data_IF_593730813704
#
_entry.id   IF_593730813704
#
_cell.length_a   1.000
_cell.length_b   1.000
_cell.length_c   1.000
_cell.angle_alpha   90.00
_cell.angle_beta   90.00
_cell.angle_gamma   90.00
#
_symmetry.space_group_name_H-M   'P 1'
#
loop_
_entity.id
_entity.type
_entity.pdbx_description
1 polymer ?
#
# COMPACT_ATOMS: atom_id res chain seq x y z
N UNK A 1 -7.39 3.46 -14.67
CA UNK A 1 -8.00 4.82 -15.10
C UNK A 1 -7.20 5.36 -16.36
N UNK A 2 -6.29 5.94 -15.99
CA UNK A 2 -5.25 6.51 -17.05
C UNK A 2 -4.84 5.89 -18.92
N UNK A 3 -4.59 4.23 -18.50
CA UNK A 3 -4.96 3.52 -19.20
C UNK A 3 -5.78 2.93 -19.81
N UNK A 4 -6.79 3.18 -19.57
CA UNK A 4 -8.67 2.56 -20.11
C UNK A 4 -9.01 4.52 -20.55
N UNK A 5 -8.41 5.20 -19.99
CA UNK A 5 -8.65 6.46 -20.87
C UNK A 5 -7.98 6.69 -21.91
N UNK A 6 -6.94 6.52 -22.20
CA UNK A 6 -6.35 6.56 -23.39
C UNK A 6 -6.69 5.35 -24.41
N UNK A 7 -7.24 4.84 -23.73
CA UNK A 7 -7.50 3.21 -25.12
C UNK A 7 -8.90 4.23 -25.35
N UNK A 8 -9.63 4.90 -24.34
CA UNK A 8 -11.57 5.45 -25.15
C UNK A 8 -11.04 6.58 -25.69
N UNK A 9 -10.14 7.12 -25.64
CA UNK A 9 -9.63 8.27 -26.60
C UNK A 9 -8.93 7.86 -27.62
N UNK A 10 -8.16 6.99 -27.72
CA UNK A 10 -7.68 6.18 -29.06
C UNK A 10 -9.09 5.78 -29.99
N UNK A 11 -9.62 4.84 -28.90
CA UNK A 11 -11.07 4.61 -29.63
C UNK A 11 -12.00 5.42 -30.41
N UNK A 12 -11.94 6.46 -29.95
CA UNK A 12 -12.49 8.14 -30.26
C UNK A 12 -11.89 8.81 -31.77
N UNK A 13 -10.62 8.35 -31.71
CA UNK A 13 -9.87 8.89 -33.08
C UNK A 13 -9.23 10.29 -32.30
N UNK A 14 -9.48 10.72 -31.01
CA UNK A 14 -8.83 12.12 -30.54
C UNK A 14 -7.47 11.46 -29.93
N UNK A 15 -6.11 12.40 -30.30
CA UNK A 15 -4.68 12.13 -29.61
C UNK A 15 -4.40 12.21 -28.46
N UNK A 16 -4.18 11.17 -27.61
CA UNK A 16 -4.21 11.23 -25.93
C UNK A 16 -2.67 11.68 -25.81
N UNK A 17 -2.62 12.44 -25.54
CA UNK A 17 -1.79 13.07 -24.64
C UNK A 17 -1.69 13.27 -22.77
N UNK A 18 -0.92 12.08 -22.55
CA UNK A 18 -1.11 11.29 -21.03
C UNK A 18 -1.11 12.85 -19.68
N UNK A 19 -1.56 12.51 -19.01
CA UNK A 19 -2.09 13.66 -17.80
C UNK A 19 -0.18 14.16 -17.72
N UNK A 20 -0.02 15.23 -17.60
CA UNK A 20 1.12 16.24 -17.14
C UNK A 20 1.55 15.79 -16.00
N UNK A 21 2.76 15.29 -14.52
CA UNK A 21 2.78 15.10 -13.64
C UNK A 21 1.75 16.05 -12.86
N UNK A 22 1.88 17.31 -12.78
CA UNK A 22 1.31 18.35 -12.41
C UNK A 22 -0.41 18.48 -12.40
N UNK A 23 -1.00 17.75 -13.30
CA UNK A 23 -2.29 17.90 -13.29
C UNK A 23 -2.90 16.24 -12.78
N UNK A 24 -1.78 15.28 -13.02
CA UNK A 24 -1.63 13.81 -11.56
C UNK A 24 -2.09 14.45 -10.23
N UNK A 25 -1.09 15.47 -9.63
CA UNK A 25 -0.73 15.77 -8.43
C UNK A 25 -2.12 16.78 -7.95
N UNK A 26 -3.10 17.77 -8.88
CA UNK A 26 -4.04 18.07 -8.86
C UNK A 26 -5.58 17.53 -8.44
N UNK A 27 -5.34 16.20 -9.29
CA UNK A 27 -6.17 14.98 -9.27
C UNK A 27 -6.34 14.28 -8.20
N UNK A 28 -4.80 13.78 -8.09
CA UNK A 28 -5.16 12.38 -7.00
C UNK A 28 -4.17 12.53 -5.49
N UNK A 29 -4.27 14.03 -5.77
CA UNK A 29 -3.11 14.75 -4.47
C UNK A 29 -3.46 14.77 -3.26
N UNK A 30 -4.33 15.48 -3.15
CA UNK A 30 -5.74 15.33 -1.67
C UNK A 30 -6.09 14.00 -1.11
N UNK A 31 -7.08 13.07 -2.39
CA UNK A 31 -6.80 11.65 -1.83
C UNK A 31 -5.63 11.05 -1.40
N UNK A 32 -4.26 10.73 -2.79
CA UNK A 32 -3.43 10.41 -1.91
C UNK A 32 -2.48 10.71 -0.64
N UNK A 33 -2.63 12.02 -0.25
CA UNK A 33 -2.05 12.41 1.02
C UNK A 33 -3.18 12.01 2.06
N UNK A 34 -4.42 12.10 1.89
CA UNK A 34 -5.56 11.71 2.99
C UNK A 34 -5.07 9.96 3.36
N UNK A 35 -4.75 9.52 2.27
CA UNK A 35 -4.69 8.09 2.34
C UNK A 35 -3.51 7.28 3.15
N UNK A 36 -2.29 8.25 2.85
CA UNK A 36 -1.31 8.17 3.41
C UNK A 36 -1.15 8.30 5.06
N UNK A 37 -1.82 9.43 5.20
CA UNK A 37 -1.65 10.05 6.31
C UNK A 37 -2.83 8.81 7.45
N UNK A 38 -3.50 8.75 6.81
CA UNK A 38 -4.72 7.64 7.36
C UNK A 38 -4.10 6.14 8.00
N UNK A 39 -3.18 5.66 6.53
CA UNK A 39 -2.82 4.42 6.71
C UNK A 39 -1.38 4.63 7.40
N UNK A 40 -0.56 6.16 7.84
CA UNK A 40 0.43 6.00 8.89
C UNK A 40 -0.02 6.36 10.59
N UNK A 41 -1.32 6.58 10.52
CA UNK A 41 -2.10 6.22 11.73
C UNK A 41 -2.50 5.18 12.19
N UNK A 42 -3.13 4.36 11.12
CA UNK A 42 -3.23 2.89 11.42
C UNK A 42 -2.22 2.44 11.87
N UNK A 43 -1.11 1.95 10.91
CA UNK A 43 -0.04 1.64 11.28
C UNK A 43 0.50 2.14 12.37
N UNK A 44 0.72 3.06 13.31
CA UNK A 44 1.22 3.69 14.12
C UNK A 44 0.13 2.95 15.45
N UNK A 45 -1.22 2.91 15.44
CA UNK A 45 -1.74 2.28 16.32
C UNK A 45 -1.33 0.83 16.66
N UNK A 46 -1.26 0.21 15.35
CA UNK A 46 -1.20 -1.45 15.41
C UNK A 46 0.37 -1.95 15.81
N UNK A 47 1.49 -1.03 15.64
CA UNK A 47 2.48 -0.97 16.25
C UNK A 47 2.73 -0.48 17.47
N UNK A 48 1.58 0.00 18.33
CA UNK A 48 1.49 0.17 19.92
C UNK A 48 1.39 -0.76 20.51
N UNK A 49 0.42 -1.82 19.83
CA UNK A 49 -0.27 -2.88 20.52
C UNK A 49 0.87 -4.14 19.87
N UNK A 50 1.28 -4.18 19.36
CA UNK A 50 2.14 -5.46 19.09
C UNK A 50 3.34 -4.81 19.72
N UNK A 51 4.18 -3.50 20.41
CA UNK A 51 5.17 -3.65 21.19
C UNK A 51 4.52 -4.53 22.57
N UNK A 52 3.41 -4.29 22.86
CA UNK A 52 3.00 -5.01 24.58
C UNK A 52 2.85 -6.84 24.54
N UNK A 53 2.59 -6.63 23.22
CA UNK A 53 2.36 -8.46 22.66
C UNK A 53 4.01 -9.00 22.61
N UNK A 54 5.06 -8.11 22.11
CA UNK A 54 6.39 -8.74 22.04
C UNK A 54 7.27 -8.42 23.46
N UNK A 55 6.79 -7.49 24.15
CA UNK A 55 6.91 -7.49 25.73
C UNK A 55 6.65 -8.77 26.57
N UNK A 56 5.46 -9.42 25.92
CA UNK A 56 4.63 -10.76 26.73
C UNK A 56 5.75 -11.35 26.05
N UNK A 57 5.72 -11.70 25.08
CA UNK A 57 6.30 -12.74 24.26
C UNK A 57 7.99 -12.94 24.69
N UNK A 58 8.38 -11.73 25.37
CA UNK A 58 10.06 -11.87 25.33
C UNK A 58 10.37 -12.35 27.20
N UNK A 59 9.06 -11.78 28.16
CA UNK A 59 8.45 -12.32 29.31
C UNK A 59 8.39 -13.82 29.08
N UNK A 60 8.06 -14.47 28.46
CA UNK A 60 7.84 -15.92 27.94
C UNK A 60 9.07 -16.82 27.45
N UNK A 61 10.25 -15.54 27.70
CA UNK A 61 11.15 -16.65 26.89
C UNK A 61 11.57 -16.28 25.36
N UNK A 62 10.67 -16.19 24.51
CA UNK A 62 11.31 -16.10 22.99
C UNK A 62 12.46 -15.37 23.03
N UNK A 63 12.93 -15.71 21.67
CA UNK A 63 14.86 -15.37 21.92
C UNK A 63 13.96 -14.23 20.21
N UNK A 64 15.18 -13.38 20.37
CA UNK A 64 15.06 -11.84 19.47
C UNK A 64 15.03 -12.60 17.98
N UNK A 65 15.73 -13.80 17.55
CA UNK A 65 15.15 -14.59 16.19
C UNK A 65 13.52 -15.07 15.88
N UNK A 66 13.02 -15.03 16.81
CA UNK A 66 11.54 -15.74 16.75
C UNK A 66 11.05 -14.13 16.48
N UNK A 67 11.69 -13.27 17.32
CA UNK A 67 10.46 -11.91 17.24
C UNK A 67 11.34 -11.31 15.55
N UNK A 68 11.92 -10.97 15.06
CA UNK A 68 12.07 -11.00 13.79
C UNK A 68 11.73 -11.52 12.97
N UNK A 69 11.25 -12.67 13.26
CA UNK A 69 10.44 -13.84 12.06
C UNK A 69 9.33 -13.50 11.83
N UNK A 70 8.63 -13.06 13.27
CA UNK A 70 7.35 -12.91 13.40
C UNK A 70 7.14 -11.58 12.36
N UNK A 71 7.67 -10.80 12.91
CA UNK A 71 7.38 -9.45 12.36
C UNK A 71 7.93 -9.59 10.76
N UNK A 72 8.75 -10.19 10.30
CA UNK A 72 8.49 -10.31 8.56
C UNK A 72 7.64 -10.93 8.19
N UNK A 73 7.14 -12.33 9.07
CA UNK A 73 5.92 -12.60 8.47
C UNK A 73 4.52 -11.71 8.18
N UNK A 74 4.51 -10.70 9.33
CA UNK A 74 3.01 -9.77 9.43
C UNK A 74 3.64 -8.62 8.35
N UNK A 75 4.91 -8.56 8.24
CA UNK A 75 5.15 -7.40 7.15
C UNK A 75 4.54 -8.16 5.71
N UNK A 76 5.02 -9.48 5.86
CA UNK A 76 4.58 -9.86 4.61
C UNK A 76 2.91 -10.10 4.19
N UNK A 77 2.35 -10.67 5.42
CA UNK A 77 0.66 -10.72 5.25
C UNK A 77 0.15 -9.49 4.95
N UNK A 78 0.69 -8.49 5.73
CA UNK A 78 0.47 -6.78 5.22
C UNK A 78 0.33 -6.45 3.57
N UNK A 79 1.19 -6.60 3.54
CA UNK A 79 1.77 -6.34 1.91
C UNK A 79 0.76 -7.20 0.87
N UNK A 80 1.15 -8.77 1.08
CA UNK A 80 -0.20 -9.40 0.23
C UNK A 80 -1.51 -9.13 0.57
N UNK A 81 -2.13 -8.60 1.74
CA UNK A 81 -3.60 -8.68 1.46
C UNK A 81 -3.66 -6.87 1.19
N UNK A 82 -2.98 -5.95 1.26
CA UNK A 82 -2.87 -4.68 0.51
C UNK A 82 -3.31 -5.04 -1.33
N UNK A 83 -2.06 -5.67 -1.64
CA UNK A 83 -1.74 -5.95 -2.81
C UNK A 83 -3.06 -6.67 -3.71
N UNK A 84 -3.71 -7.64 -2.89
CA UNK A 84 -5.06 -8.27 -2.91
C UNK A 84 -6.45 -7.46 -3.31
N UNK A 85 -6.21 -6.39 -2.41
CA UNK A 85 -7.46 -5.57 -1.87
C UNK A 85 -7.48 -4.18 -3.08
N UNK A 86 -6.29 -3.46 -3.15
CA UNK A 86 -5.86 -3.03 -4.34
C UNK A 86 -6.08 -3.56 -5.68
N UNK A 87 -5.91 -4.66 -6.12
CA UNK A 87 -5.94 -5.51 -7.36
C UNK A 87 -7.40 -5.64 -7.30
N UNK A 88 -8.40 -5.60 -6.49
CA UNK A 88 -9.32 -6.12 -6.67
C UNK A 88 -10.36 -4.45 -6.70
N UNK A 89 -9.64 -3.45 -6.05
CA UNK A 89 -10.12 -2.47 -6.48
C UNK A 89 -10.03 -1.84 -7.41
N UNK A 90 -9.04 -2.00 -7.93
CA UNK A 90 -8.31 -1.49 -9.41
C UNK A 90 -9.12 -2.49 -10.69
N UNK A 91 -9.28 -3.51 -10.54
CA UNK A 91 -10.16 -4.45 -11.46
C UNK A 91 -11.66 -4.42 -11.38
N UNK A 92 -12.24 -3.75 -9.82
CA UNK A 92 -13.70 -3.28 -10.12
C UNK A 92 -13.40 -2.07 -10.89
N UNK A 93 -12.98 -0.99 -10.28
CA UNK A 93 -13.27 0.72 -10.84
C UNK A 93 -12.53 0.19 -12.16
N UNK A 94 -11.35 -0.23 -12.94
CA UNK A 94 -11.63 -0.47 -14.64
C UNK A 94 -13.02 -1.26 -15.46
N UNK A 95 -13.02 -2.30 -14.33
CA UNK A 95 -14.53 -2.98 -15.34
C UNK A 95 -15.85 -1.84 -15.23
N UNK A 96 -15.63 -1.17 -14.18
CA UNK A 96 -16.85 -0.24 -13.76
C UNK A 96 -17.01 1.04 -14.37
N UNK A 97 -15.89 1.38 -14.75
CA UNK A 97 -15.48 2.74 -15.64
C UNK A 97 -15.80 2.39 -17.32
N UNK A 98 -15.37 1.09 -17.75
CA UNK A 98 -15.34 0.78 -19.11
C UNK A 98 -17.09 0.34 -19.49
N UNK A 99 -17.72 -0.18 -18.29
CA UNK A 99 -19.21 -0.03 -18.54
C UNK A 99 -19.68 0.91 -18.71
N UNK A 100 -19.11 1.64 -17.94
CA UNK A 100 -19.69 3.23 -18.04
C UNK A 100 -19.48 4.14 -19.82
N UNK A 101 -18.44 3.61 -20.25
CA UNK A 101 -18.29 4.57 -21.53
C UNK A 101 -18.48 4.02 -22.53
N UNK A 102 -18.85 2.09 -22.74
CA UNK A 102 -19.27 1.40 -23.53
C UNK A 102 -20.27 1.74 -24.62
N UNK A 103 -21.68 2.81 -24.22
CA UNK A 103 -22.54 3.25 -24.66
C UNK A 103 -22.11 4.57 -25.45
N UNK A 104 -21.52 4.97 -25.68
CA UNK A 104 -20.34 6.22 -26.37
C UNK A 104 -19.76 5.74 -27.40
N UNK A 105 -18.04 4.73 -26.38
CA UNK A 105 -17.36 4.11 -27.43
C UNK A 105 -17.38 2.64 -27.73
N UNK A 106 -17.95 1.73 -28.42
CA UNK A 106 -18.18 0.08 -28.30
C UNK A 106 -17.15 -0.37 -28.19
N UNK A 107 -15.60 -0.02 -29.04
CA UNK A 107 -14.55 -0.76 -29.11
C UNK A 107 -13.87 -0.25 -27.52
N UNK A 108 -14.34 0.29 -26.40
CA UNK A 108 -13.40 0.16 -25.26
C UNK A 108 -13.11 -0.75 -24.83
N UNK A 109 -12.15 -1.31 -24.01
CA UNK A 109 -11.34 -2.37 -23.57
C UNK A 109 -11.29 -2.46 -21.87
N UNK A 110 -10.89 -2.79 -20.85
CA UNK A 110 -10.43 -2.53 -19.83
C UNK A 110 -8.86 -3.16 -20.13
N UNK A 111 -8.01 -2.01 -19.67
CA UNK A 111 -6.44 -2.14 -20.46
C UNK A 111 -5.99 -2.35 -18.73
N UNK A 112 -4.95 -3.00 -18.19
CA UNK A 112 -4.48 -3.27 -17.22
C UNK A 112 -2.90 -3.08 -17.45
N UNK A 113 -2.45 -1.59 -17.01
CA UNK A 113 -0.73 -1.35 -17.23
C UNK A 113 -0.09 -2.50 -15.84
N UNK A 114 -0.29 -3.42 -16.29
CA UNK A 114 0.73 -4.09 -15.42
C UNK A 114 2.15 -4.18 -14.94
N UNK A 115 2.83 -3.42 -15.52
CA UNK A 115 4.16 -2.16 -15.50
C UNK A 115 4.58 -1.64 -14.33
N UNK A 116 3.05 -0.53 -14.57
CA UNK A 116 2.83 0.71 -13.52
C UNK A 116 2.30 -0.12 -12.15
N UNK A 117 1.66 -1.32 -12.23
CA UNK A 117 1.07 -1.83 -10.90
C UNK A 117 1.94 -2.86 -10.12
N UNK A 118 3.09 -3.14 -10.85
CA UNK A 118 4.14 -3.95 -10.28
C UNK A 118 5.14 -2.60 -9.61
N UNK A 119 5.33 -1.55 -10.18
CA UNK A 119 6.09 -0.63 -9.63
C UNK A 119 5.56 -0.08 -8.43
N UNK A 120 5.04 0.23 -8.13
CA UNK A 120 3.68 0.81 -7.21
C UNK A 120 2.84 0.10 -6.26
N UNK A 121 3.22 -1.66 -6.51
CA UNK A 121 3.19 -2.31 -5.68
C UNK A 121 4.43 -2.94 -4.34
N UNK A 122 5.27 -2.99 -5.38
CA UNK A 122 6.86 -2.67 -4.94
C UNK A 122 7.45 -1.27 -3.99
N UNK A 123 6.68 -0.17 -4.68
CA UNK A 123 7.32 0.75 -3.51
C UNK A 123 6.51 0.96 -2.02
N UNK A 124 4.85 0.45 -2.51
CA UNK A 124 3.89 -0.05 -1.31
C UNK A 124 4.92 -0.73 -0.43
N UNK A 125 4.77 -1.65 -0.75
CA UNK A 125 5.66 -3.41 0.03
C UNK A 125 6.96 -2.24 0.61
N UNK A 126 7.84 -2.10 -0.25
CA UNK A 126 9.09 -1.42 0.67
C UNK A 126 8.69 -0.23 1.94
N UNK A 127 8.18 0.10 1.71
CA UNK A 127 6.82 1.01 2.70
C UNK A 127 6.63 0.70 3.93
N UNK A 128 5.72 -0.39 3.72
CA UNK A 128 4.92 -1.23 4.73
C UNK A 128 6.42 -2.02 5.11
N UNK A 129 7.24 -2.56 4.65
CA UNK A 129 8.51 -3.60 5.53
C UNK A 129 8.84 -2.67 6.30
N UNK A 130 9.56 -0.99 5.60
CA UNK A 130 9.88 -0.28 6.46
C UNK A 130 9.52 -0.04 7.88
N UNK A 131 7.86 0.58 7.43
CA UNK A 131 6.95 0.55 8.96
C UNK A 131 6.84 0.18 9.90
N UNK A 132 7.20 -1.04 9.45
CA UNK A 132 6.98 -3.05 10.72
C UNK A 132 8.22 -2.87 10.82
N UNK A 133 9.27 -3.16 10.42
CA UNK A 133 10.71 -3.20 10.90
C UNK A 133 11.33 -2.99 11.60
N UNK A 134 10.90 -1.07 10.90
CA UNK A 134 12.16 -0.18 11.92
C UNK A 134 11.91 0.00 13.07
N UNK A 135 10.24 -0.49 13.83
CA UNK A 135 9.98 0.06 14.92
C UNK A 135 11.06 -1.12 15.65
N UNK A 136 10.79 -2.32 15.13
CA UNK A 136 11.05 -3.55 15.82
C UNK A 136 13.09 -3.45 16.11
N UNK A 137 13.35 -3.38 15.15
CA UNK A 137 14.65 -3.05 15.20
C UNK A 137 15.40 -1.96 16.23
N UNK A 138 14.68 -0.77 16.08
CA UNK A 138 14.24 0.04 17.25
C UNK A 138 14.78 -0.40 18.46
N UNK A 139 13.63 -0.98 19.12
CA UNK A 139 13.18 -1.28 20.06
C UNK A 139 14.38 -2.55 20.55
N UNK A 140 14.89 -2.93 19.70
CA UNK A 140 16.06 -4.28 19.98
C UNK A 140 17.13 -3.76 20.27
N UNK A 141 17.75 -2.49 19.79
CA UNK A 141 18.78 -1.68 20.06
C UNK A 141 18.81 -0.15 21.21
N UNK A 142 17.45 -0.70 21.72
CA UNK A 142 17.25 0.16 23.00
C UNK A 142 18.38 -0.62 24.22
N UNK A 143 18.49 0.10 25.08
CA UNK A 143 19.01 -1.07 26.10
C UNK A 143 18.19 -1.74 27.33
N UNK A 144 17.75 -2.98 27.62
CA UNK A 144 17.02 -2.99 28.07
C UNK A 144 16.56 -2.60 28.98
N UNK A 145 17.25 -1.72 30.11
CA UNK A 145 16.67 -0.90 31.30
C UNK A 145 16.17 0.40 30.89
N UNK A 146 16.05 1.20 29.77
CA UNK A 146 15.01 2.19 28.91
C UNK A 146 13.39 1.32 28.92
N UNK A 147 13.69 0.02 28.46
CA UNK A 147 12.60 -0.54 27.35
C UNK A 147 11.37 -1.14 29.11
N UNK A 148 12.25 -1.16 30.17
CA UNK A 148 11.44 -1.65 31.40
C UNK A 148 11.20 -0.47 31.97
N UNK A 149 11.63 0.91 32.02
CA UNK A 149 10.73 2.13 32.59
C UNK A 149 9.96 2.50 32.13
N UNK A 150 9.64 1.82 30.86
CA UNK A 150 8.57 2.99 30.08
C UNK A 150 7.19 2.31 30.15
N UNK A 151 6.86 0.92 31.23
CA UNK A 151 6.01 0.28 31.44
C UNK A 151 5.68 0.53 33.14
#
# INVERSE_FOLDING_TARGET
VIATWGAAARAAGEPFEGLKPGQMIVLLGGPLLLAGVGAAVVVFMSNRTQAREQALLSAGGATTAVIVRAAVLQALVHVCTAALLSAAVIVVTGVLTTAMLRPFYPAVAPQLALGSAVILVGAGALLTAAAVLIPVLSRLRAPVATALSAV
#
